data_IF_231029423121
#
_entry.id   IF_231029423121
#
_cell.length_a   1.000
_cell.length_b   1.000
_cell.length_c   1.000
_cell.angle_alpha   90.00
_cell.angle_beta   90.00
_cell.angle_gamma   90.00
#
_symmetry.space_group_name_H-M   'P 1'
#
loop_
_entity.id
_entity.type
_entity.pdbx_description
1 polymer ?
#
# COMPACT_ATOMS: atom_id res chain seq x y z
N UNK A 1 -17.47 24.29 -24.10
CA UNK A 1 -16.00 24.51 -24.64
C UNK A 1 -15.14 25.33 -23.28
N UNK A 2 -14.57 24.02 -23.17
CA UNK A 2 -13.06 24.63 -22.70
C UNK A 2 -12.15 23.43 -22.87
N UNK A 3 -11.41 22.97 -24.01
CA UNK A 3 -10.72 22.10 -24.53
C UNK A 3 -9.15 22.00 -23.51
N UNK A 4 -9.27 23.00 -22.79
CA UNK A 4 -8.03 22.69 -21.52
C UNK A 4 -7.90 21.40 -20.53
N UNK A 5 -9.28 20.80 -20.40
CA UNK A 5 -9.81 20.19 -19.47
C UNK A 5 -9.35 18.83 -19.74
N UNK A 6 -9.63 18.59 -21.00
CA UNK A 6 -9.58 16.76 -21.86
C UNK A 6 -7.93 16.71 -21.85
N UNK A 7 -7.22 18.06 -22.04
CA UNK A 7 -5.94 17.79 -22.07
C UNK A 7 -5.14 18.05 -20.70
N UNK A 8 -5.39 17.84 -20.38
CA UNK A 8 -4.67 17.87 -18.41
C UNK A 8 -5.06 16.14 -18.17
N UNK A 9 -6.25 16.26 -18.26
CA UNK A 9 -7.05 14.82 -17.99
C UNK A 9 -6.48 13.31 -18.57
N UNK A 10 -5.77 14.03 -19.78
CA UNK A 10 -5.20 12.47 -21.11
C UNK A 10 -3.74 12.88 -20.80
N UNK A 11 -3.45 14.07 -20.10
CA UNK A 11 -1.92 13.88 -20.28
C UNK A 11 -1.21 13.64 -18.90
N UNK A 12 -1.92 13.01 -17.68
CA UNK A 12 -1.41 12.91 -16.53
C UNK A 12 -1.53 11.44 -16.00
N UNK A 13 -2.48 10.71 -16.67
CA UNK A 13 -3.00 9.53 -16.26
C UNK A 13 -3.89 9.04 -17.10
N UNK A 14 -3.19 7.85 -18.43
CA UNK A 14 -4.34 6.99 -19.08
C UNK A 14 -4.70 5.80 -17.96
N UNK A 15 -6.36 5.48 -18.41
CA UNK A 15 -6.93 4.54 -17.17
C UNK A 15 -5.99 3.08 -17.61
N UNK A 16 -5.27 3.53 -16.10
CA UNK A 16 -4.54 1.80 -15.55
C UNK A 16 -5.13 1.08 -16.07
N UNK A 17 -4.69 -0.39 -16.54
CA UNK A 17 -5.12 -1.36 -16.39
C UNK A 17 -4.85 -2.09 -14.73
N UNK A 18 -5.95 -2.34 -14.06
CA UNK A 18 -6.20 -3.18 -12.66
C UNK A 18 -5.31 -3.93 -13.28
N UNK A 19 -4.28 -4.55 -12.92
CA UNK A 19 -3.74 -5.79 -12.95
C UNK A 19 -4.31 -6.74 -11.56
N UNK A 20 -5.03 -7.31 -12.02
CA UNK A 20 -5.39 -9.28 -11.33
C UNK A 20 -4.91 -9.83 -11.27
N UNK A 21 -4.27 -10.74 -10.65
CA UNK A 21 -3.53 -12.00 -10.46
C UNK A 21 -4.09 -12.45 -11.58
N UNK A 22 -3.46 -12.61 -12.47
CA UNK A 22 -3.41 -13.69 -13.94
C UNK A 22 -2.28 -14.33 -13.85
N UNK A 23 -2.19 -15.64 -13.74
CA UNK A 23 -1.06 -16.61 -13.47
C UNK A 23 -0.64 -16.31 -14.72
N UNK A 24 1.08 -16.34 -14.68
CA UNK A 24 1.87 -16.37 -15.80
C UNK A 24 1.66 -17.76 -16.88
N UNK A 25 1.02 -17.89 -17.53
CA UNK A 25 0.97 -19.15 -18.56
C UNK A 25 2.18 -18.24 -19.42
N UNK A 26 3.36 -18.74 -19.01
CA UNK A 26 4.50 -18.74 -20.07
C UNK A 26 3.89 -18.81 -21.46
N UNK A 27 3.96 -18.36 -21.82
CA UNK A 27 3.33 -18.79 -23.75
C UNK A 27 4.93 -19.57 -23.91
N UNK A 28 4.48 -20.62 -24.11
CA UNK A 28 5.56 -22.34 -24.68
C UNK A 28 5.74 -21.98 -26.01
N UNK A 29 6.61 -21.54 -26.47
CA UNK A 29 7.04 -22.53 -27.73
C UNK A 29 7.93 -23.45 -26.98
N UNK A 30 7.61 -24.65 -27.83
CA UNK A 30 7.71 -25.56 -27.48
C UNK A 30 9.02 -26.57 -27.07
N UNK A 31 8.65 -26.99 -25.81
CA UNK A 31 9.90 -28.05 -25.33
C UNK A 31 9.39 -28.98 -24.53
N UNK A 32 9.13 -29.89 -24.51
CA UNK A 32 8.94 -31.30 -23.48
C UNK A 32 10.22 -31.09 -22.70
N UNK A 33 9.97 -30.95 -21.00
CA UNK A 33 10.61 -30.83 -20.18
C UNK A 33 9.87 -30.96 -18.42
N UNK A 34 9.47 -32.43 -18.34
CA UNK A 34 9.24 -32.90 -16.79
C UNK A 34 9.21 -31.85 -15.71
N UNK A 35 8.47 -31.22 -15.31
CA UNK A 35 8.18 -30.89 -13.44
C UNK A 35 8.36 -29.14 -13.47
N UNK A 36 6.60 -28.99 -13.73
CA UNK A 36 6.64 -27.76 -13.32
C UNK A 36 6.48 -27.70 -11.96
N UNK A 37 7.37 -27.07 -10.98
CA UNK A 37 7.43 -26.99 -9.58
C UNK A 37 6.14 -26.18 -9.18
N UNK A 38 5.27 -26.77 -8.04
CA UNK A 38 3.85 -26.12 -7.49
C UNK A 38 4.48 -25.05 -6.75
N UNK A 39 5.93 -24.82 -6.56
CA UNK A 39 6.35 -23.78 -4.96
C UNK A 39 6.41 -22.57 -6.02
N UNK A 40 6.06 -22.46 -7.66
CA UNK A 40 5.72 -20.70 -8.48
C UNK A 40 4.56 -20.40 -8.21
N UNK A 41 3.64 -21.27 -7.78
CA UNK A 41 2.41 -20.73 -7.93
C UNK A 41 2.41 -19.58 -6.54
N UNK A 42 2.86 -19.52 -5.21
CA UNK A 42 2.97 -18.83 -4.31
C UNK A 42 3.94 -17.34 -4.93
N UNK A 43 4.86 -17.26 -5.83
CA UNK A 43 5.67 -16.50 -6.45
C UNK A 43 4.97 -15.07 -7.20
N UNK A 44 5.01 -13.78 -7.28
CA UNK A 44 4.23 -13.45 -8.51
C UNK A 44 4.93 -12.11 -8.76
N UNK A 45 6.01 -11.77 -9.80
CA UNK A 45 6.34 -11.01 -10.27
C UNK A 45 6.24 -10.46 -11.49
N UNK A 46 6.39 -8.95 -11.60
CA UNK A 46 6.85 -8.43 -12.69
C UNK A 46 8.17 -7.56 -13.16
N UNK A 47 8.44 -8.13 -14.35
CA UNK A 47 9.85 -7.72 -14.64
C UNK A 47 10.21 -5.92 -14.90
N UNK A 48 11.41 -5.54 -15.28
CA UNK A 48 11.36 -4.20 -15.38
C UNK A 48 10.42 -3.18 -16.03
N UNK A 49 9.48 -2.56 -15.41
CA UNK A 49 8.22 -1.82 -16.43
C UNK A 49 8.91 -0.32 -16.45
N UNK A 50 8.20 0.50 -17.17
CA UNK A 50 8.53 1.67 -17.39
C UNK A 50 7.69 2.70 -16.46
N UNK A 51 8.07 3.41 -15.91
CA UNK A 51 7.66 4.80 -15.32
C UNK A 51 7.76 6.45 -16.14
N UNK A 52 6.78 7.20 -15.08
CA UNK A 52 7.51 8.66 -15.54
C UNK A 52 9.11 9.37 -15.15
N UNK A 53 9.46 8.29 -13.97
CA UNK A 53 10.74 9.02 -13.76
C UNK A 53 11.94 7.78 -13.79
N UNK A 54 11.66 6.67 -15.05
CA UNK A 54 12.64 5.63 -14.88
C UNK A 54 11.96 4.05 -14.76
N UNK A 55 12.84 3.34 -14.75
CA UNK A 55 11.99 1.84 -14.28
C UNK A 55 11.45 1.07 -13.23
N UNK A 56 10.88 0.23 -12.85
CA UNK A 56 10.46 -0.70 -11.90
C UNK A 56 10.13 -2.13 -12.06
N UNK A 57 9.93 -2.83 -10.89
CA UNK A 57 9.94 -4.37 -10.86
C UNK A 57 9.27 -4.17 -9.12
N UNK A 58 8.38 -5.16 -9.27
CA UNK A 58 8.16 -6.02 -7.80
C UNK A 58 7.79 -7.15 -8.04
N UNK A 59 7.62 -8.05 -6.95
CA UNK A 59 7.37 -8.92 -6.64
C UNK A 59 6.72 -8.79 -5.03
N UNK A 60 5.87 -10.41 -5.18
CA UNK A 60 4.79 -10.42 -4.15
C UNK A 60 5.13 -12.61 -3.56
N UNK A 61 5.07 -12.65 -2.58
CA UNK A 61 5.35 -13.55 -1.89
C UNK A 61 4.82 -14.17 -1.23
N UNK A 62 3.34 -15.32 -0.93
CA UNK A 62 2.55 -15.84 -0.52
C UNK A 62 3.19 -16.66 0.73
N UNK A 63 2.91 -16.07 2.06
CA UNK A 63 3.51 -17.16 2.92
C UNK A 63 1.80 -17.56 3.68
N UNK A 64 0.78 -16.84 4.10
CA UNK A 64 -0.32 -16.67 4.73
C UNK A 64 -1.55 -18.15 3.35
N UNK A 65 -2.37 -19.28 3.97
CA UNK A 65 -3.09 -19.84 2.77
C UNK A 65 -3.72 -18.81 2.18
N UNK A 66 -4.00 -17.92 3.07
CA UNK A 66 -4.80 -16.65 1.93
C UNK A 66 -3.51 -15.48 2.15
N UNK A 67 -3.36 -14.69 0.64
CA UNK A 67 -3.09 -13.98 0.58
C UNK A 67 -3.41 -12.61 1.22
N UNK A 68 -3.04 -11.94 1.96
CA UNK A 68 -3.38 -10.49 2.85
C UNK A 68 -2.85 -8.97 2.41
N UNK A 69 -1.58 -9.83 1.58
CA UNK A 69 -0.96 -8.83 1.52
C UNK A 69 -1.54 -8.14 -0.29
N UNK A 70 -1.61 -6.61 -0.55
CA UNK A 70 -2.11 -6.64 -1.55
C UNK A 70 -0.65 -4.96 -2.27
N UNK A 71 -0.14 -5.15 -3.21
CA UNK A 71 0.58 -4.52 -3.94
C UNK A 71 -0.40 -3.38 -5.07
N UNK A 72 0.22 -2.28 -5.49
CA UNK A 72 -0.40 -1.87 -6.79
C UNK A 72 0.56 -0.93 -7.09
N UNK A 73 0.73 -0.52 -8.37
CA UNK A 73 1.69 0.17 -9.25
C UNK A 73 0.65 0.87 -10.50
N UNK A 74 0.32 1.99 -10.67
CA UNK A 74 -0.18 3.03 -11.53
C UNK A 74 0.91 3.84 -12.34
N UNK A 75 0.85 3.99 -13.50
CA UNK A 75 2.07 5.17 -13.96
C UNK A 75 1.02 5.86 -15.05
N UNK A 76 1.72 7.32 -15.17
CA UNK A 76 0.77 7.95 -16.38
C UNK A 76 2.16 8.91 -16.47
N UNK A 77 1.88 9.69 -17.30
CA UNK A 77 3.15 10.34 -18.36
C UNK A 77 3.94 11.25 -16.86
N UNK A 78 3.32 12.02 -16.09
CA UNK A 78 3.93 12.64 -15.00
C UNK A 78 3.99 12.52 -13.80
N UNK A 79 3.10 10.86 -13.98
CA UNK A 79 2.97 10.44 -12.89
C UNK A 79 3.39 9.18 -11.95
N UNK A 80 3.78 8.40 -10.81
CA UNK A 80 3.70 7.14 -10.77
C UNK A 80 2.71 6.82 -8.85
N UNK A 81 1.74 6.05 -8.87
CA UNK A 81 1.59 5.51 -7.81
C UNK A 81 1.96 4.68 -7.42
N UNK A 82 2.76 4.35 -6.35
CA UNK A 82 3.00 3.10 -5.73
C UNK A 82 2.32 2.44 -4.70
N UNK A 83 1.86 1.58 -4.15
CA UNK A 83 0.95 1.24 -2.62
C UNK A 83 1.65 -0.42 -2.45
N UNK A 84 1.46 -0.23 -1.30
CA UNK A 84 1.62 -1.68 -0.28
C UNK A 84 1.07 -1.45 0.67
N UNK A 85 0.39 -2.60 0.92
CA UNK A 85 -0.61 -2.88 2.12
C UNK A 85 -0.40 -4.72 2.23
N UNK A 86 -0.05 -4.03 3.61
CA UNK A 86 -0.32 -5.51 4.61
C UNK A 86 -1.56 -5.62 5.45
N UNK A 87 -1.86 -6.71 4.96
CA UNK A 87 -3.38 -6.83 5.33
C UNK A 87 -3.52 -8.34 6.95
N UNK A 88 -4.29 -7.92 7.39
CA UNK A 88 -4.51 -8.60 9.19
C UNK A 88 -5.27 -8.90 9.16
N UNK A 89 -5.82 -10.34 9.84
CA UNK A 89 -7.47 -10.69 10.31
C UNK A 89 -7.79 -11.01 9.25
N UNK A 90 -7.89 -10.86 7.51
CA UNK A 90 -8.42 -11.14 6.36
C UNK A 90 -7.94 -10.47 5.33
N UNK A 91 -7.96 -10.63 3.68
CA UNK A 91 -7.60 -9.86 3.10
C UNK A 91 -8.22 -8.39 2.60
N UNK A 92 -9.90 -8.03 3.25
CA UNK A 92 -10.54 -7.33 2.83
C UNK A 92 -10.41 -5.88 3.05
N UNK A 93 -9.71 -5.49 3.92
CA UNK A 93 -8.90 -3.84 4.16
C UNK A 93 -8.05 -3.77 3.22
N UNK A 94 -7.02 -4.59 2.62
CA UNK A 94 -6.18 -4.72 2.15
C UNK A 94 -6.46 -4.41 0.39
N UNK A 95 -7.37 -5.39 0.42
CA UNK A 95 -8.19 -5.00 -1.19
C UNK A 95 -8.99 -4.01 -1.64
N UNK A 96 -9.64 -3.91 -0.09
CA UNK A 96 -10.48 -1.99 -0.28
C UNK A 96 -9.36 -1.10 -0.99
N UNK A 97 -8.62 -1.20 0.02
CA UNK A 97 -7.25 -0.30 -0.31
C UNK A 97 -7.17 0.08 -1.57
N UNK A 98 -6.79 -1.18 -2.05
CA UNK A 98 -6.15 -1.72 -2.92
C UNK A 98 -7.01 -1.36 -4.36
N UNK A 99 -8.21 -1.06 -4.38
CA UNK A 99 -9.76 -0.96 -5.30
C UNK A 99 -10.28 0.29 -5.04
N UNK A 100 -9.87 1.44 -4.07
CA UNK A 100 -10.57 2.76 -4.05
C UNK A 100 -9.33 3.72 -3.75
N UNK A 101 -8.52 3.59 -3.20
CA UNK A 101 -7.13 4.60 -2.89
C UNK A 101 -6.53 5.44 -4.01
N UNK A 102 -5.91 4.70 -5.06
CA UNK A 102 -5.48 5.58 -6.14
C UNK A 102 -6.86 6.24 -6.79
N UNK A 103 -7.95 5.71 -6.97
CA UNK A 103 -9.22 6.32 -7.74
C UNK A 103 -9.12 7.19 -6.85
N UNK A 104 -9.86 7.65 -5.28
CA UNK A 104 -9.73 8.64 -4.54
C UNK A 104 -8.69 10.03 -5.17
N UNK A 105 -7.61 9.32 -4.95
CA UNK A 105 -6.33 10.29 -5.18
C UNK A 105 -6.53 11.26 -6.76
N UNK A 106 -6.64 10.51 -7.50
CA UNK A 106 -6.52 10.61 -8.67
C UNK A 106 -7.84 11.45 -9.07
N UNK A 107 -9.16 11.52 -8.87
CA UNK A 107 -9.70 12.57 -8.78
C UNK A 107 -9.57 13.72 -8.04
N UNK A 108 -8.96 13.55 -6.58
CA UNK A 108 -8.86 14.46 -5.68
C UNK A 108 -7.74 15.71 -6.62
N UNK A 109 -6.62 14.97 -7.20
CA UNK A 109 -6.29 15.86 -7.66
C UNK A 109 -6.45 16.46 -9.16
N UNK A 110 -7.34 16.10 -9.60
CA UNK A 110 -7.86 16.47 -10.82
C UNK A 110 -8.85 17.55 -10.16
N UNK A 111 -9.12 17.74 -9.22
CA UNK A 111 -10.34 18.49 -8.57
C UNK A 111 -9.30 19.75 -7.89
N UNK A 112 -8.05 19.83 -7.81
CA UNK A 112 -6.61 20.30 -7.38
C UNK A 112 -6.27 20.99 -8.31
N UNK A 113 -6.29 20.49 -9.38
CA UNK A 113 -5.37 20.44 -10.50
C UNK A 113 -3.47 20.00 -10.30
N UNK A 114 -3.37 19.54 -9.07
CA UNK A 114 -2.23 18.73 -9.12
C UNK A 114 -2.13 17.74 -7.67
N UNK A 115 -0.74 16.61 -7.37
CA UNK A 115 -0.90 16.36 -6.13
C UNK A 115 0.22 17.12 -5.60
N UNK A 116 -0.93 16.89 -4.03
CA UNK A 116 -0.54 17.46 -2.60
C UNK A 116 -0.51 16.52 -1.35
N UNK A 117 0.34 17.21 -0.26
CA UNK A 117 -0.13 16.81 0.76
C UNK A 117 -1.41 16.56 1.27
N UNK A 118 -2.06 17.43 0.96
CA UNK A 118 -3.31 17.76 1.23
C UNK A 118 -4.29 16.98 0.58
N UNK A 119 -4.09 16.61 -0.88
CA UNK A 119 -4.92 15.53 -1.80
C UNK A 119 -4.26 14.33 -1.46
N UNK A 120 -3.17 13.69 -0.73
CA UNK A 120 -2.82 12.78 -0.50
C UNK A 120 -3.61 11.93 1.05
N UNK A 121 -3.69 13.11 1.88
CA UNK A 121 -4.22 13.09 3.07
C UNK A 121 -5.66 12.75 2.99
N UNK A 122 -6.27 13.92 1.70
CA UNK A 122 -7.78 13.36 1.62
C UNK A 122 -8.12 12.14 0.88
N UNK A 123 -7.38 11.45 0.27
CA UNK A 123 -7.30 10.41 -0.33
C UNK A 123 -7.47 9.10 0.46
N UNK A 124 -6.57 9.29 1.66
CA UNK A 124 -6.71 7.87 2.92
C UNK A 124 -7.83 8.34 3.62
N UNK A 125 -8.39 9.47 3.77
CA UNK A 125 -8.97 9.91 4.59
C UNK A 125 -10.98 9.15 4.20
N UNK A 126 -10.77 9.51 2.54
CA UNK A 126 -11.65 8.84 1.71
C UNK A 126 -11.83 7.44 1.22
N UNK A 127 -10.70 6.58 1.65
CA UNK A 127 -10.44 5.49 1.95
C UNK A 127 -11.06 4.79 2.72
N UNK A 128 -10.52 5.57 4.35
CA UNK A 128 -10.83 4.74 5.25
C UNK A 128 -12.11 5.25 6.02
N UNK A 129 -12.90 6.48 5.44
CA UNK A 129 -14.55 6.52 5.58
C UNK A 129 -15.10 5.40 4.39
N UNK A 130 -14.54 5.22 3.29
CA UNK A 130 -15.26 4.15 2.31
C UNK A 130 -15.18 2.73 3.38
N UNK A 131 -14.00 2.42 4.05
CA UNK A 131 -13.90 1.06 4.33
C UNK A 131 -15.09 0.80 5.89
N UNK A 132 -14.69 2.14 6.76
CA UNK A 132 -15.51 1.65 7.71
C UNK A 132 -17.43 1.78 7.42
N UNK A 133 -17.71 2.64 6.32
CA UNK A 133 -19.41 2.54 5.63
C UNK A 133 -18.89 1.19 5.37
N UNK A 134 -18.52 0.10 4.95
CA UNK A 134 -18.45 -0.96 4.68
C UNK A 134 -18.70 -1.92 6.02
N UNK A 135 -17.48 -1.88 6.98
CA UNK A 135 -17.56 -2.58 7.61
C UNK A 135 -19.33 -2.52 8.84
N UNK A 136 -19.66 -0.75 8.98
CA UNK A 136 -21.15 -0.48 9.41
C UNK A 136 -22.12 -1.82 8.65
N UNK A 137 -22.07 -1.44 7.80
CA UNK A 137 -23.28 -2.29 6.89
C UNK A 137 -22.98 -3.49 6.92
N UNK A 138 -22.14 -4.29 6.69
CA UNK A 138 -21.19 -5.87 7.03
C UNK A 138 -21.57 -6.84 8.37
N UNK A 139 -21.33 -6.05 9.47
CA UNK A 139 -20.67 -6.24 10.78
C UNK A 139 -21.79 -7.27 11.61
N UNK A 140 -23.13 -7.06 11.15
CA UNK A 140 -24.02 -7.95 12.05
C UNK A 140 -24.26 -9.23 11.36
N UNK A 141 -23.65 -8.80 10.40
CA UNK A 141 -23.50 -10.42 8.87
C UNK A 141 -22.25 -11.05 9.12
N UNK A 142 -21.47 -10.20 9.35
CA UNK A 142 -19.97 -10.98 9.59
C UNK A 142 -19.38 -9.97 10.20
N UNK A 143 -19.24 -10.19 11.99
CA UNK A 143 -18.84 -9.66 12.73
C UNK A 143 -17.44 -10.01 12.75
N UNK A 144 -16.31 -10.68 12.27
CA UNK A 144 -14.69 -10.60 12.05
C UNK A 144 -14.38 -9.51 11.48
N UNK A 145 -15.46 -8.79 10.39
CA UNK A 145 -14.90 -7.35 9.48
C UNK A 145 -14.63 -6.44 10.60
N UNK A 146 -14.81 -6.78 11.55
CA UNK A 146 -14.73 -4.84 12.47
C UNK A 146 -13.31 -5.53 13.20
N UNK A 147 -12.75 -6.72 13.05
CA UNK A 147 -11.22 -6.70 13.49
C UNK A 147 -9.99 -6.72 12.14
N UNK A 148 -10.80 -6.37 10.80
CA UNK A 148 -9.86 -6.98 9.56
C UNK A 148 -8.86 -5.12 9.69
N UNK A 149 -7.98 -5.33 8.75
CA UNK A 149 -6.78 -4.13 9.11
C UNK A 149 -5.71 -4.51 8.00
N UNK A 150 -5.37 -3.32 7.63
CA UNK A 150 -4.42 -3.23 7.03
C UNK A 150 -2.90 -1.97 6.95
N UNK A 151 -2.13 -2.93 7.50
CA UNK A 151 -1.26 -1.06 6.88
C UNK A 151 -0.94 -0.54 5.76
N UNK A 152 -0.76 0.61 5.72
CA UNK A 152 -1.15 1.09 4.01
C UNK A 152 0.36 2.08 4.05
N UNK A 153 0.99 1.72 2.98
CA UNK A 153 2.51 2.70 1.98
C UNK A 153 2.10 2.57 1.21
N UNK A 154 1.91 4.54 0.56
CA UNK A 154 1.98 4.36 -0.57
C UNK A 154 3.04 5.49 -0.84
N UNK A 155 3.55 5.70 -2.19
CA UNK A 155 4.40 6.50 -2.86
C UNK A 155 4.21 7.49 -4.05
N UNK A 156 3.97 8.35 -3.98
CA UNK A 156 3.32 9.43 -5.30
C UNK A 156 4.56 9.92 -5.80
N UNK A 157 5.28 9.92 -7.17
CA UNK A 157 6.05 10.49 -7.74
C UNK A 157 5.39 11.20 -8.76
N UNK A 158 5.25 13.02 -8.26
CA UNK A 158 4.83 13.78 -9.51
C UNK A 158 5.80 14.77 -9.60
N UNK A 159 6.14 15.08 -11.17
CA UNK A 159 6.66 16.15 -11.26
C UNK A 159 7.65 16.11 -10.59
N UNK A 160 8.71 15.20 -10.36
CA UNK A 160 10.15 14.93 -9.75
C UNK A 160 10.02 14.93 -7.99
N UNK A 161 8.66 15.71 -7.53
CA UNK A 161 8.48 15.53 -6.10
C UNK A 161 7.66 14.36 -5.40
N UNK A 162 8.49 13.63 -4.66
CA UNK A 162 8.26 12.16 -3.81
C UNK A 162 7.08 12.68 -2.65
N UNK A 163 6.20 11.84 -2.45
CA UNK A 163 5.34 12.34 -1.71
C UNK A 163 4.94 10.94 -1.23
N UNK A 164 5.41 10.57 0.52
CA UNK A 164 5.24 9.20 0.77
C UNK A 164 3.82 9.44 1.94
N UNK A 165 3.10 8.46 2.31
CA UNK A 165 2.67 8.56 3.26
C UNK A 165 2.13 6.67 3.81
N UNK A 166 2.39 6.93 5.06
CA UNK A 166 2.72 5.86 5.67
C UNK A 166 1.37 5.26 7.54
N UNK A 167 0.86 4.33 7.13
CA UNK A 167 0.17 3.96 8.52
C UNK A 167 0.57 2.73 8.37
N UNK A 168 1.16 2.59 10.29
CA UNK A 168 1.66 0.87 9.90
C UNK A 168 3.04 0.70 9.85
N UNK A 169 3.82 -0.34 9.56
CA UNK A 169 4.84 -0.66 9.65
C UNK A 169 6.02 -1.20 8.39
N UNK A 170 4.76 -1.18 7.29
CA UNK A 170 5.66 -0.64 6.35
C UNK A 170 6.59 0.00 6.02
N UNK A 171 7.76 -0.19 5.24
CA UNK A 171 8.75 1.03 4.83
C UNK A 171 9.10 1.33 3.67
N UNK A 172 8.95 2.61 3.26
CA UNK A 172 9.85 2.98 2.09
C UNK A 172 11.24 3.46 2.42
N UNK A 173 11.75 3.09 1.52
CA UNK A 173 13.79 3.44 1.62
C UNK A 173 14.57 3.44 0.50
N UNK A 174 15.15 4.72 0.64
CA UNK A 174 15.94 5.18 -0.59
C UNK A 174 17.42 4.69 -0.63
N UNK A 175 17.97 4.41 -1.56
CA UNK A 175 19.33 4.36 -1.79
C UNK A 175 20.02 5.08 -2.38
N UNK A 176 20.91 6.29 -1.72
CA UNK A 176 21.79 7.34 -2.23
C UNK A 176 22.70 6.75 -2.70
N UNK A 177 23.78 7.44 -3.78
CA UNK A 177 24.98 6.72 -4.43
C UNK A 177 25.42 8.20 -3.53
N UNK A 178 26.81 7.63 -2.80
CA UNK A 178 27.54 8.03 -1.70
C UNK A 178 28.89 7.88 -2.55
N UNK A 179 29.56 9.57 -3.26
CA UNK A 179 31.15 9.38 -3.37
C UNK A 179 30.97 8.38 -4.67
N UNK A 180 32.08 7.60 -5.04
CA UNK A 180 32.56 6.84 -6.69
C UNK A 180 31.74 5.13 -7.14
N UNK A 181 31.26 4.67 -5.40
CA UNK A 181 30.38 3.56 -5.49
C UNK A 181 30.08 3.07 -4.20
N UNK A 182 29.87 3.87 -3.58
CA UNK A 182 28.84 3.11 -2.29
C UNK A 182 27.15 3.74 -2.45
N UNK A 183 26.61 2.50 -2.53
CA UNK A 183 24.97 2.96 -2.14
C UNK A 183 24.73 2.95 -0.48
N UNK A 184 23.86 3.95 0.20
CA UNK A 184 23.77 4.04 1.19
C UNK A 184 22.07 3.78 1.28
N UNK A 185 21.87 2.96 2.52
CA UNK A 185 20.22 2.80 2.60
C UNK A 185 20.14 4.15 3.27
N UNK A 186 18.48 4.54 3.09
CA UNK A 186 17.99 5.63 4.18
C UNK A 186 16.19 5.58 4.27
N UNK A 187 16.17 5.24 4.97
CA UNK A 187 14.83 5.21 5.60
C UNK A 187 13.72 6.25 5.29
N UNK A 188 12.74 6.60 4.58
CA UNK A 188 12.26 7.52 4.32
C UNK A 188 10.15 7.92 5.38
N UNK A 189 10.45 7.15 5.58
CA UNK A 189 9.01 6.13 6.63
C UNK A 189 9.34 5.80 8.18
N UNK A 190 8.84 6.49 9.05
CA UNK A 190 8.71 5.68 10.57
C UNK A 190 7.71 4.93 10.60
N UNK A 191 7.98 3.46 11.24
CA UNK A 191 7.29 2.77 11.44
C UNK A 191 6.63 2.81 12.73
N UNK A 192 5.15 2.70 12.82
CA UNK A 192 4.32 2.81 13.65
C UNK A 192 3.95 1.22 14.19
N UNK A 193 4.47 0.69 15.37
CA UNK A 193 4.49 -0.59 15.70
C UNK A 193 4.87 -0.43 17.21
N UNK A 194 3.89 -0.99 17.93
CA UNK A 194 3.78 -0.85 19.43
C UNK A 194 5.23 -1.44 19.87
N UNK A 195 6.20 -2.11 19.07
CA UNK A 195 7.73 -2.53 19.52
C UNK A 195 8.54 -1.53 19.70
N UNK A 196 8.21 -0.10 19.02
CA UNK A 196 8.75 1.30 19.17
C UNK A 196 8.43 1.65 20.82
N UNK A 197 9.40 2.07 21.46
CA UNK A 197 8.67 2.84 22.84
C UNK A 197 8.27 4.31 22.79
N UNK A 198 8.27 5.23 21.61
CA UNK A 198 7.80 6.54 21.62
C UNK A 198 6.24 6.16 21.05
N UNK A 199 5.81 5.23 20.39
CA UNK A 199 4.91 4.34 20.10
C UNK A 199 4.18 4.07 21.05
N UNK A 200 4.60 3.35 21.33
CA UNK A 200 3.77 3.01 22.75
C UNK A 200 3.54 4.04 23.85
N UNK A 201 4.61 5.02 24.11
CA UNK A 201 4.06 6.35 24.67
C UNK A 201 3.18 6.98 24.39
N UNK A 202 3.40 7.25 22.97
CA UNK A 202 1.69 8.19 22.43
C UNK A 202 0.33 7.57 22.38
N UNK A 203 1.04 6.26 22.37
CA UNK A 203 -0.69 5.22 22.85
C UNK A 203 -1.20 5.62 24.10
N UNK A 204 -0.45 5.19 25.02
CA UNK A 204 -0.70 5.48 26.55
C UNK A 204 -1.20 6.91 26.73
N UNK A 205 -0.46 8.10 26.12
CA UNK A 205 -1.04 9.48 26.21
C UNK A 205 -2.59 9.71 25.73
N UNK A 206 -2.35 9.23 24.48
CA UNK A 206 -4.09 8.85 24.04
C UNK A 206 -4.87 8.44 24.21
N UNK A 207 -4.63 7.47 25.28
CA UNK A 207 -5.92 6.80 26.20
C UNK A 207 -5.08 6.52 27.59
N UNK A 208 -5.78 7.70 28.30
CA UNK A 208 -4.70 7.81 29.80
C UNK A 208 -5.73 6.78 30.66
N UNK A 209 -7.61 6.65 30.16
CA UNK A 209 -7.93 5.85 30.81
C UNK A 209 -7.63 3.82 30.85
N UNK A 210 -7.35 4.09 29.49
CA UNK A 210 -7.14 2.36 29.32
C UNK A 210 -6.10 1.49 29.43
N UNK A 211 -5.39 1.02 30.36
CA UNK A 211 -4.53 0.55 31.45
C UNK A 211 -4.35 -1.02 30.39
N UNK A 212 -4.39 -1.08 29.87
CA UNK A 212 -4.71 -1.85 28.16
C UNK A 212 -4.35 -1.86 27.25
N UNK A 213 -3.76 -0.40 26.85
CA UNK A 213 -3.99 -0.40 25.74
C UNK A 213 -2.74 -0.52 25.18
N UNK A 214 -1.68 -1.18 25.64
CA UNK A 214 -0.33 -1.75 25.05
C UNK A 214 0.04 -2.93 26.24
N UNK A 215 -0.26 -4.05 26.10
CA UNK A 215 0.18 -4.99 26.49
C UNK A 215 1.74 -5.99 26.23
N UNK A 216 2.13 -6.46 26.91
CA UNK A 216 3.52 -7.60 26.97
C UNK A 216 2.62 -8.90 27.15
N UNK A 217 2.74 -9.42 25.57
CA UNK A 217 2.15 -10.45 25.52
C UNK A 217 3.28 -11.45 24.68
N UNK A 218 3.17 -12.92 25.39
CA UNK A 218 4.45 -13.68 24.85
C UNK A 218 5.90 -12.94 24.19
N UNK A 219 6.23 -12.31 24.97
CA UNK A 219 7.70 -11.25 24.50
C UNK A 219 7.47 -10.76 23.64
N UNK A 220 6.01 -10.00 23.32
CA UNK A 220 5.90 -8.82 21.94
C UNK A 220 4.77 -7.76 22.60
N UNK A 221 5.13 -6.92 22.64
CA UNK A 221 4.48 -5.78 22.52
C UNK A 221 2.71 -5.31 21.67
N UNK A 222 1.79 -5.32 22.36
CA UNK A 222 0.39 -5.39 21.61
C UNK A 222 -0.33 -4.54 21.77
N UNK A 223 -1.29 -4.09 20.63
CA UNK A 223 -1.73 -3.17 21.07
C UNK A 223 -3.25 -3.97 21.41
N UNK A 224 -4.06 -3.41 22.43
CA UNK A 224 -4.91 -4.20 23.16
C UNK A 224 -4.79 -5.89 23.36
N UNK A 225 -3.30 -6.15 23.48
CA UNK A 225 -2.92 -7.46 23.15
C UNK A 225 -3.31 -8.39 22.10
N UNK A 226 -3.76 -7.77 20.86
CA UNK A 226 -4.18 -8.49 19.54
C UNK A 226 -3.24 -7.90 18.56
N UNK A 227 -2.48 -6.51 18.34
CA UNK A 227 -1.45 -6.72 16.99
C UNK A 227 -0.52 -5.50 17.26
N UNK A 228 0.28 -5.65 16.54
CA UNK A 228 1.73 -4.49 16.89
C UNK A 228 1.35 -3.52 16.14
N UNK A 229 0.95 -3.62 15.19
CA UNK A 229 0.56 -1.79 14.18
C UNK A 229 -0.03 -1.21 14.39
N UNK A 230 0.30 0.19 14.54
CA UNK A 230 -0.53 1.14 15.17
C UNK A 230 -1.04 2.01 13.74
N UNK A 231 -2.42 2.95 13.64
CA UNK A 231 -3.19 3.62 12.84
C UNK A 231 -2.68 4.80 13.13
#
# INVERSE_FOLDING_TARGET
>A
MWPWLEKIASACWDRVRRYAPTSTRRDEDGGSGSGADADDLLLWSRDLGRHAAGDFSFAVVQANEVLEDYSQVETGAAATFVGVYDGHGGAEASRFISNHLSAHLVRLAQESGAVSENVVRNAFSATEEGFLSLVRRTHLIKPSIAAIGSCCLVGVIWRKTLYLANLGDSRAVVGCLVGSNKIVAEQLTRDHNASIEEVRQELKSLHPDDSQIVVLKNGVWRIKGIIQDCY
#
